data_IF_687665130748
#
_entry.id   IF_687665130748
#
_cell.length_a   1.000
_cell.length_b   1.000
_cell.length_c   1.000
_cell.angle_alpha   90.00
_cell.angle_beta   90.00
_cell.angle_gamma   90.00
#
_symmetry.space_group_name_H-M   'P 1'
#
loop_
_entity.id
_entity.type
_entity.pdbx_description
1 polymer ?
#
# COMPACT_ATOMS: atom_id res chain seq x y z
N UNK A 1 -13.89 -5.41 19.62
CA UNK A 1 -15.12 -4.56 18.62
C UNK A 1 -14.95 -3.39 18.20
N UNK A 2 -13.71 -2.66 17.06
CA UNK A 2 -13.37 -1.60 17.15
C UNK A 2 -15.24 -0.68 17.20
N UNK A 3 -15.20 0.77 18.00
CA UNK A 3 -15.90 1.80 17.71
C UNK A 3 -15.90 2.13 16.13
N UNK A 4 -16.92 2.57 16.07
CA UNK A 4 -17.15 3.35 14.56
C UNK A 4 -15.90 4.29 14.52
N UNK A 5 -15.66 5.14 15.49
CA UNK A 5 -14.31 6.54 15.62
C UNK A 5 -13.36 5.51 15.02
N UNK A 6 -13.27 4.47 15.78
CA UNK A 6 -11.96 3.91 16.21
C UNK A 6 -11.44 3.33 14.21
N UNK A 7 -12.70 2.69 13.94
CA UNK A 7 -12.66 1.92 12.65
C UNK A 7 -12.03 3.14 11.38
N UNK A 8 -12.63 4.41 11.41
CA UNK A 8 -12.26 5.16 10.74
C UNK A 8 -10.71 5.97 10.66
N UNK A 9 -10.20 6.29 12.27
CA UNK A 9 -8.71 6.43 12.65
C UNK A 9 -7.80 5.54 11.66
N UNK A 10 -8.35 4.02 12.37
CA UNK A 10 -7.66 2.77 11.43
C UNK A 10 -7.28 3.39 10.21
N UNK A 11 -8.66 3.35 9.45
CA UNK A 11 -8.66 3.06 7.87
C UNK A 11 -7.94 4.22 7.38
N UNK A 12 -7.98 5.36 7.95
CA UNK A 12 -7.25 6.73 7.35
C UNK A 12 -6.00 6.54 7.70
N UNK A 13 -5.41 6.02 8.40
CA UNK A 13 -4.10 5.31 8.77
C UNK A 13 -3.39 4.55 7.38
N UNK A 14 -4.21 3.42 7.00
CA UNK A 14 -4.31 2.39 6.70
C UNK A 14 -3.46 2.95 5.05
N UNK A 15 -5.10 3.64 4.51
CA UNK A 15 -5.38 4.45 3.36
C UNK A 15 -3.59 5.02 3.34
N UNK A 16 -3.08 5.75 4.08
CA UNK A 16 -1.93 6.96 4.10
C UNK A 16 -0.58 5.56 3.96
N UNK A 17 -0.60 4.96 4.75
CA UNK A 17 0.57 3.99 4.66
C UNK A 17 0.60 2.99 3.51
N UNK A 18 -0.36 2.56 3.00
CA UNK A 18 -0.63 1.67 1.77
C UNK A 18 -0.64 2.09 0.69
N UNK A 19 -1.06 3.74 0.28
CA UNK A 19 -0.45 4.63 -0.45
C UNK A 19 0.76 5.08 -0.54
N UNK A 20 1.49 5.70 0.47
CA UNK A 20 2.87 5.60 0.74
C UNK A 20 3.94 4.56 -0.06
N UNK A 21 3.75 3.38 0.81
CA UNK A 21 4.55 2.29 0.53
C UNK A 21 4.11 1.68 -0.86
N UNK A 22 2.85 1.95 -1.60
CA UNK A 22 2.64 2.01 -3.28
C UNK A 22 3.89 2.33 -3.81
N UNK A 23 3.58 3.97 -3.68
CA UNK A 23 4.69 4.73 -4.50
C UNK A 23 5.95 4.58 -4.42
N UNK A 24 6.48 4.26 -3.09
CA UNK A 24 8.03 3.88 -2.58
C UNK A 24 8.35 2.69 -3.33
N UNK A 25 7.46 1.80 -3.12
CA UNK A 25 7.90 0.88 -3.93
C UNK A 25 8.01 0.60 -5.52
N UNK A 26 6.81 1.62 -6.21
CA UNK A 26 6.79 1.23 -7.87
C UNK A 26 8.22 2.41 -7.77
N UNK A 27 8.41 3.64 -7.23
CA UNK A 27 10.29 4.12 -7.60
C UNK A 27 11.22 3.29 -7.27
N UNK A 28 11.17 2.68 -6.63
CA UNK A 28 12.19 1.57 -5.84
C UNK A 28 12.26 0.18 -7.12
N UNK A 29 11.20 -0.18 -8.18
CA UNK A 29 10.73 -0.64 -8.81
C UNK A 29 11.66 -0.23 -9.98
N UNK A 30 11.65 1.11 -10.36
CA UNK A 30 12.21 1.74 -11.85
C UNK A 30 13.39 2.07 -11.45
N UNK A 31 13.71 2.14 -10.69
CA UNK A 31 15.35 2.31 -10.10
C UNK A 31 16.71 1.80 -10.02
N UNK A 32 16.05 0.14 -9.60
CA UNK A 32 16.89 -0.88 -9.53
C UNK A 32 16.65 -1.67 -10.63
N UNK A 33 18.19 -2.13 -11.41
CA UNK A 33 18.64 -2.50 -12.30
C UNK A 33 18.87 -3.77 -12.58
N UNK A 34 18.65 -4.47 -11.48
CA UNK A 34 17.98 -5.69 -11.30
C UNK A 34 17.12 -6.64 -11.89
N UNK A 35 16.96 -7.03 -12.43
CA UNK A 35 15.29 -7.26 -12.80
C UNK A 35 14.40 -7.63 -12.01
N UNK A 36 15.23 -8.88 -11.48
CA UNK A 36 14.80 -9.51 -10.65
C UNK A 36 13.76 -8.98 -8.96
N UNK A 37 14.88 -8.12 -8.89
CA UNK A 37 14.95 -7.04 -7.86
C UNK A 37 13.68 -6.01 -7.75
N UNK A 38 13.81 -5.50 -9.08
CA UNK A 38 12.68 -4.80 -9.35
C UNK A 38 11.49 -5.21 -9.79
N UNK A 39 11.46 -6.40 -10.32
CA UNK A 39 10.22 -7.06 -10.21
C UNK A 39 9.21 -7.53 -8.61
N UNK A 40 10.27 -7.86 -7.59
CA UNK A 40 9.65 -7.86 -6.36
C UNK A 40 9.47 -6.69 -5.88
N UNK A 41 9.63 -5.49 -5.83
CA UNK A 41 9.52 -4.14 -5.67
C UNK A 41 7.86 -3.79 -6.48
N UNK A 42 8.08 -4.01 -7.71
CA UNK A 42 6.78 -3.87 -8.20
C UNK A 42 5.75 -4.35 -7.62
N UNK A 43 6.08 -6.42 -7.45
CA UNK A 43 4.73 -7.18 -6.74
C UNK A 43 3.90 -6.52 -5.36
N UNK A 44 5.46 -5.90 -4.42
CA UNK A 44 5.24 -5.18 -3.37
C UNK A 44 4.03 -4.08 -3.42
N UNK A 45 5.03 -3.12 -4.87
CA UNK A 45 3.71 -2.00 -4.68
C UNK A 45 2.27 -2.49 -5.57
N UNK A 46 2.15 -2.92 -6.26
CA UNK A 46 0.69 -3.86 -6.54
C UNK A 46 -0.23 -4.29 -5.75
N UNK A 47 0.78 -5.24 -4.23
CA UNK A 47 -0.02 -5.43 -3.28
C UNK A 47 -0.91 -4.28 -2.56
N UNK A 48 0.18 -3.67 -1.91
CA UNK A 48 0.09 -2.09 -1.41
C UNK A 48 -1.26 -1.62 -1.99
N UNK A 49 -1.17 -1.31 -3.66
CA UNK A 49 -2.71 -1.00 -4.10
C UNK A 49 -4.10 -1.66 -3.81
N UNK A 50 -3.60 -2.93 -3.89
CA UNK A 50 -5.12 -4.06 -3.52
C UNK A 50 -5.11 -3.61 -2.22
N UNK A 51 -4.16 -3.25 -0.65
CA UNK A 51 -4.17 -3.27 0.29
C UNK A 51 -5.11 -1.66 0.44
N UNK A 52 -4.79 -1.24 -0.28
CA UNK A 52 -5.71 0.60 -0.46
C UNK A 52 -7.41 0.30 -0.69
N UNK A 53 -7.07 -0.61 -1.89
CA UNK A 53 -8.25 -0.88 -2.46
C UNK A 53 -9.71 -1.43 -0.90
N UNK A 54 -9.24 -2.75 -0.78
CA UNK A 54 -9.67 -3.47 0.47
C UNK A 54 -9.65 -2.06 2.12
N UNK A 55 -8.78 -1.07 2.03
CA UNK A 55 -9.28 -0.24 3.23
C UNK A 55 -10.07 0.94 2.80
N UNK A 56 -10.05 1.22 1.71
CA UNK A 56 -10.89 2.42 1.15
C UNK A 56 -12.13 1.73 1.45
N UNK A 57 -12.71 0.03 0.73
CA UNK A 57 -13.98 -0.68 0.86
C UNK A 57 -14.49 -0.43 2.28
N UNK A 58 -13.50 -0.68 3.52
CA UNK A 58 -13.82 -1.26 4.87
C UNK A 58 -14.30 -0.35 5.19
N UNK A 59 -13.61 1.26 5.07
CA UNK A 59 -14.09 2.22 5.93
C UNK A 59 -15.59 3.15 5.20
#
# INVERSE_FOLDING_TARGET
MLTQKGKIILGIIAIITTLYLSIEFMIKSLDEKEPKKSFKYLILSTCNMLALIFATNVI
#
